data_IF_346493528693
#
_entry.id   IF_346493528693
#
_cell.length_a   1.000
_cell.length_b   1.000
_cell.length_c   1.000
_cell.angle_alpha   90.00
_cell.angle_beta   90.00
_cell.angle_gamma   90.00
#
_symmetry.space_group_name_H-M   'P 1'
#
loop_
_entity.id
_entity.type
_entity.pdbx_description
1 polymer ?
#
# COMPACT_ATOMS: atom_id res chain seq x y z
N UNK A 1 -18.40 -31.80 -6.15
CA UNK A 1 -17.91 -30.10 -5.18
C UNK A 1 -16.60 -29.28 -6.40
N UNK A 2 -16.20 -28.07 -6.18
CA UNK A 2 -15.25 -27.83 -6.63
C UNK A 2 -14.10 -28.06 -5.67
N UNK A 3 -12.81 -28.09 -6.07
CA UNK A 3 -11.43 -28.58 -5.34
C UNK A 3 -11.66 -27.07 -4.25
N UNK A 4 -10.89 -27.06 -3.00
CA UNK A 4 -10.68 -25.70 -2.53
C UNK A 4 -9.49 -25.32 -2.43
N UNK A 5 -8.93 -24.46 -2.73
CA UNK A 5 -7.32 -24.28 -3.34
C UNK A 5 -6.61 -24.15 -1.82
N UNK A 6 -5.37 -25.09 -2.05
CA UNK A 6 -4.97 -25.65 -0.79
C UNK A 6 -4.30 -24.54 0.15
N UNK A 7 -4.21 -23.74 -0.95
CA UNK A 7 -3.17 -22.31 0.09
C UNK A 7 -3.95 -21.52 0.88
N UNK A 8 -5.45 -21.68 0.72
CA UNK A 8 -6.12 -20.38 1.15
C UNK A 8 -5.89 -20.04 2.12
N UNK A 9 -5.58 -20.93 3.22
CA UNK A 9 -5.39 -20.06 4.40
C UNK A 9 -4.16 -19.39 4.87
N UNK A 10 -3.27 -19.81 3.73
CA UNK A 10 -2.10 -19.01 3.75
C UNK A 10 -2.09 -17.44 2.95
N UNK A 11 -3.05 -17.81 1.91
CA UNK A 11 -3.10 -16.23 0.71
C UNK A 11 -3.99 -15.29 1.89
N UNK A 12 -4.76 -16.11 2.93
CA UNK A 12 -5.82 -15.14 3.43
C UNK A 12 -4.92 -14.47 4.75
N UNK A 13 -4.05 -15.05 5.42
CA UNK A 13 -2.84 -14.19 5.94
C UNK A 13 -2.19 -13.62 5.43
N UNK A 14 -1.34 -13.69 3.99
CA UNK A 14 -0.87 -12.54 3.06
C UNK A 14 -1.83 -11.59 3.16
N UNK A 15 -3.12 -11.65 2.59
CA UNK A 15 -3.81 -10.75 2.72
C UNK A 15 -3.89 -9.46 3.96
N UNK A 16 -4.27 -10.31 5.08
CA UNK A 16 -3.95 -9.70 6.23
C UNK A 16 -2.49 -8.61 6.54
N UNK A 17 -1.55 -9.90 6.51
CA UNK A 17 0.03 -8.36 6.06
C UNK A 17 -0.08 -7.39 5.20
N UNK A 18 -0.37 -7.76 3.98
CA UNK A 18 -0.85 -6.64 3.16
C UNK A 18 -1.43 -5.42 4.13
N UNK A 19 -2.73 -6.06 4.63
CA UNK A 19 -3.21 -4.36 4.99
C UNK A 19 -2.82 -4.00 6.63
N UNK A 20 -1.81 -4.81 6.68
CA UNK A 20 -1.19 -4.40 8.27
C UNK A 20 -0.25 -3.34 7.55
N UNK A 21 0.39 -3.78 6.75
CA UNK A 21 1.57 -2.45 5.96
C UNK A 21 0.63 -1.72 5.18
N UNK A 22 -0.45 -1.48 4.65
CA UNK A 22 -0.97 -0.44 4.28
C UNK A 22 -1.45 0.33 5.66
N UNK A 23 -1.81 0.26 6.05
CA UNK A 23 -1.84 0.68 7.55
C UNK A 23 -1.31 1.41 8.32
N UNK A 24 0.04 0.70 8.45
CA UNK A 24 1.03 1.42 9.00
C UNK A 24 1.95 2.53 8.08
N UNK A 25 1.62 2.02 6.63
CA UNK A 25 2.38 3.12 5.45
C UNK A 25 1.31 4.41 5.79
N UNK A 26 -0.25 4.19 5.98
CA UNK A 26 -0.79 5.47 6.26
C UNK A 26 -0.60 6.20 7.11
N UNK A 27 0.05 5.67 8.24
CA UNK A 27 0.08 6.57 9.44
C UNK A 27 1.19 6.75 9.52
N UNK A 28 2.57 6.36 9.22
CA UNK A 28 4.00 7.10 8.66
C UNK A 28 3.08 8.57 7.54
N UNK A 29 2.73 8.55 6.27
CA UNK A 29 2.35 9.20 5.77
C UNK A 29 1.56 10.49 6.29
N UNK A 30 0.64 10.07 7.21
CA UNK A 30 -0.13 11.48 7.83
C UNK A 30 1.04 11.95 9.16
N UNK A 31 1.80 11.61 9.59
CA UNK A 31 3.05 12.04 10.41
C UNK A 31 3.45 12.95 9.56
N UNK A 32 4.36 12.53 8.08
CA UNK A 32 4.96 13.19 7.54
C UNK A 32 4.23 14.56 7.41
N UNK A 33 2.73 14.59 6.91
CA UNK A 33 2.75 15.46 6.43
C UNK A 33 1.76 16.32 7.50
N UNK A 34 1.67 15.90 9.09
CA UNK A 34 1.58 16.55 10.02
C UNK A 34 2.95 17.81 10.35
N UNK A 35 4.12 16.94 10.45
CA UNK A 35 5.63 17.44 10.16
C UNK A 35 6.01 18.53 9.77
N UNK A 36 5.53 18.32 8.31
CA UNK A 36 5.35 19.15 6.99
C UNK A 36 4.68 20.94 7.30
N UNK A 37 3.50 20.69 7.96
CA UNK A 37 2.88 21.47 7.81
C UNK A 37 3.47 22.19 8.94
N UNK A 38 3.81 21.41 10.16
CA UNK A 38 4.36 21.94 11.56
C UNK A 38 5.87 23.29 11.37
N UNK A 39 6.55 22.34 10.17
CA UNK A 39 8.03 23.20 9.54
C UNK A 39 7.36 24.65 9.00
N UNK A 40 6.24 24.69 7.96
CA UNK A 40 6.01 25.49 7.46
C UNK A 40 5.47 26.32 7.87
N UNK A 41 5.09 26.02 9.89
CA UNK A 41 4.10 27.38 9.87
C UNK A 41 5.37 27.89 10.53
N UNK A 42 6.15 26.82 11.33
CA UNK A 42 7.28 27.56 12.00
C UNK A 42 8.64 28.70 10.90
N UNK A 43 8.30 28.28 9.71
CA UNK A 43 9.02 29.05 8.88
C UNK A 43 8.40 30.41 8.32
N UNK A 44 6.70 30.27 8.38
CA UNK A 44 6.50 31.56 8.30
C UNK A 44 6.34 32.29 9.39
N UNK A 45 6.08 31.83 10.47
CA UNK A 45 6.55 32.42 11.64
C UNK A 45 7.69 32.84 12.08
N UNK A 46 8.96 32.82 11.29
CA UNK A 46 10.05 33.55 11.64
C UNK A 46 10.12 34.79 10.44
N UNK A 47 9.43 34.14 9.64
CA UNK A 47 9.64 35.21 8.18
C UNK A 47 8.26 36.31 8.29
N UNK A 48 7.27 35.96 9.29
CA UNK A 48 6.30 36.85 9.47
C UNK A 48 6.96 37.98 10.89
N UNK A 49 7.96 37.40 11.55
CA UNK A 49 8.37 37.83 12.79
C UNK A 49 10.04 38.75 12.06
N UNK A 50 10.42 38.50 11.34
CA UNK A 50 11.68 39.17 9.85
C UNK A 50 11.16 40.60 9.69
N UNK A 51 9.78 39.89 9.12
CA UNK A 51 8.75 41.80 8.55
C UNK A 51 9.00 42.57 9.74
N UNK A 52 8.31 42.43 10.49
CA UNK A 52 7.97 43.27 11.63
C UNK A 52 9.23 44.26 12.13
N UNK A 53 10.18 43.00 12.53
CA UNK A 53 10.96 43.68 12.63
C UNK A 53 12.19 44.70 11.44
N UNK A 54 12.43 44.53 10.70
CA UNK A 54 12.08 45.42 9.54
C UNK A 54 11.56 46.28 9.25
N UNK A 55 10.11 46.39 9.45
CA UNK A 55 9.08 47.43 9.35
C UNK A 55 9.66 48.17 10.92
N UNK A 56 9.79 48.12 12.06
CA UNK A 56 9.96 48.76 13.23
C UNK A 56 11.38 49.59 13.03
N UNK A 57 12.73 48.72 12.66
CA UNK A 57 13.69 49.09 12.40
C UNK A 57 13.58 50.38 11.30
N UNK A 58 12.82 50.16 10.14
CA UNK A 58 12.79 51.59 8.97
C UNK A 58 11.59 52.39 9.86
N UNK A 59 11.02 52.27 10.44
CA UNK A 59 10.45 53.59 11.11
C UNK A 59 10.45 54.41 12.50
N UNK A 60 10.83 53.77 13.24
CA UNK A 60 11.06 54.89 14.65
C UNK A 60 12.57 54.38 15.21
N UNK A 61 13.14 53.16 14.60
CA UNK A 61 14.35 52.76 15.13
C UNK A 61 13.96 52.20 16.23
N UNK A 62 15.22 50.86 16.38
CA UNK A 62 14.55 50.09 17.77
C UNK A 62 15.34 49.78 18.81
N UNK A 63 15.09 50.01 19.99
CA UNK A 63 15.87 50.35 21.06
C UNK A 63 16.78 48.98 21.18
N UNK A 64 17.97 49.29 21.70
CA UNK A 64 19.04 47.95 21.66
C UNK A 64 18.36 46.44 22.78
N UNK A 65 18.19 46.76 24.00
CA UNK A 65 16.99 46.22 24.40
C UNK A 65 15.97 45.41 23.75
N UNK A 66 15.53 46.25 23.27
CA UNK A 66 14.33 45.28 22.13
C UNK A 66 14.67 44.54 20.98
N UNK A 67 16.02 44.94 20.35
CA UNK A 67 17.27 44.49 19.39
C UNK A 67 17.29 42.82 19.76
N UNK A 68 18.38 42.57 21.01
CA UNK A 68 18.39 41.68 21.87
C UNK A 68 17.47 40.64 22.02
N UNK A 69 16.70 40.96 22.26
CA UNK A 69 15.06 39.96 22.38
C UNK A 69 15.01 39.49 21.12
N UNK A 70 14.88 40.45 20.00
CA UNK A 70 14.91 39.73 18.64
C UNK A 70 15.71 38.72 18.03
N UNK A 71 16.90 38.91 18.49
CA UNK A 71 18.10 38.18 18.15
C UNK A 71 17.83 36.80 19.00
N UNK A 72 17.58 37.32 20.31
CA UNK A 72 17.25 35.26 21.24
C UNK A 72 16.31 34.86 20.75
N UNK A 73 15.11 35.40 20.09
CA UNK A 73 14.27 34.84 19.37
C UNK A 73 14.13 34.39 18.60
N UNK A 74 15.06 34.89 16.98
CA UNK A 74 15.63 34.21 16.13
C UNK A 74 16.68 33.05 16.33
N UNK A 75 17.28 33.43 16.99
CA UNK A 75 18.35 32.12 17.33
C UNK A 75 17.20 30.68 17.97
N UNK A 76 16.38 31.28 18.91
CA UNK A 76 15.55 30.00 19.13
C UNK A 76 14.72 29.24 18.50
N UNK A 77 13.99 30.11 17.42
CA UNK A 77 12.91 29.78 16.27
C UNK A 77 13.84 29.18 15.05
N UNK A 78 15.42 29.43 14.92
CA UNK A 78 15.84 29.09 13.84
C UNK A 78 16.27 27.53 14.44
N UNK A 79 16.78 27.51 15.87
CA UNK A 79 17.18 25.83 16.28
C UNK A 79 15.80 25.11 16.30
N UNK A 80 14.53 25.34 16.71
CA UNK A 80 13.29 24.98 16.14
C UNK A 80 13.15 24.51 15.12
N UNK A 81 13.24 25.16 14.10
CA UNK A 81 13.47 24.79 12.57
C UNK A 81 14.36 23.87 12.10
N UNK A 82 15.53 23.61 12.66
CA UNK A 82 16.29 22.73 12.35
C UNK A 82 15.71 21.36 13.11
N UNK A 83 15.62 21.69 14.34
CA UNK A 83 15.22 20.46 14.75
C UNK A 83 13.79 19.54 14.56
N UNK A 84 12.87 20.59 13.88
CA UNK A 84 11.55 19.93 12.95
C UNK A 84 12.30 19.08 11.56
N UNK A 85 12.93 20.10 10.79
CA UNK A 85 13.80 20.03 9.54
C UNK A 85 14.38 18.31 10.22
N UNK A 86 15.35 17.77 11.01
CA UNK A 86 16.25 16.92 11.21
C UNK A 86 14.42 15.91 11.54
N UNK A 87 13.36 15.77 12.28
CA UNK A 87 12.50 15.03 12.86
C UNK A 87 12.29 14.32 10.94
N UNK A 88 11.96 15.63 10.40
CA UNK A 88 11.12 15.31 9.11
C UNK A 88 12.11 14.70 8.16
N UNK A 89 13.51 14.96 8.82
CA UNK A 89 14.09 13.62 7.41
C UNK A 89 13.95 12.10 8.33
N UNK A 90 14.03 12.02 9.32
CA UNK A 90 13.56 10.64 10.09
C UNK A 90 12.31 10.11 9.64
N UNK A 91 11.46 10.84 9.86
CA UNK A 91 10.03 10.56 9.26
C UNK A 91 10.13 10.25 7.99
N UNK A 92 10.54 11.00 7.20
CA UNK A 92 10.79 10.46 5.40
C UNK A 92 11.52 9.42 5.09
N UNK A 93 12.51 9.03 6.35
CA UNK A 93 13.44 8.26 5.68
C UNK A 93 12.06 6.53 6.24
N UNK A 94 11.89 6.66 7.32
CA UNK A 94 10.41 5.64 8.11
C UNK A 94 9.37 5.92 6.91
N UNK A 95 8.86 6.75 6.25
CA UNK A 95 8.26 6.66 5.03
C UNK A 95 8.50 5.38 3.78
N UNK A 96 9.34 6.05 3.49
CA UNK A 96 10.44 5.25 2.39
C UNK A 96 10.58 3.90 3.09
N UNK A 97 10.84 3.42 3.82
CA UNK A 97 11.29 2.05 4.65
C UNK A 97 9.44 1.17 4.35
N UNK A 98 8.62 1.81 5.15
CA UNK A 98 7.35 1.19 5.26
C UNK A 98 6.37 1.75 3.69
N UNK A 99 6.69 2.00 2.61
CA UNK A 99 6.50 2.16 1.29
C UNK A 99 7.26 0.78 0.37
N UNK A 100 8.12 0.72 1.15
CA UNK A 100 8.99 -0.68 0.38
C UNK A 100 8.48 -2.28 0.87
N UNK A 101 8.08 -2.25 2.42
CA UNK A 101 7.13 -3.04 3.14
C UNK A 101 6.18 -3.69 2.41
N UNK A 102 5.67 -2.32 2.10
CA UNK A 102 4.07 -2.48 1.87
C UNK A 102 4.19 -3.01 0.32
N UNK A 103 5.23 -2.86 -0.48
CA UNK A 103 5.46 -3.39 -1.99
C UNK A 103 5.94 -4.40 -2.22
N UNK A 104 6.65 -5.09 -0.99
CA UNK A 104 7.03 -6.43 -0.91
C UNK A 104 6.04 -7.15 -0.48
N UNK A 105 5.01 -6.91 0.61
CA UNK A 105 3.98 -7.38 0.79
C UNK A 105 3.17 -7.84 -0.08
N UNK A 106 2.49 -6.55 -0.91
CA UNK A 106 1.54 -6.64 -1.94
C UNK A 106 2.69 -7.77 -2.82
N UNK A 107 3.43 -7.72 -3.47
CA UNK A 107 4.52 -8.73 -4.07
C UNK A 107 4.07 -9.99 -3.95
N UNK A 108 4.17 -10.31 -2.36
CA UNK A 108 3.99 -11.48 -2.01
C UNK A 108 2.99 -12.37 -1.86
N UNK A 109 1.54 -11.09 -1.47
CA UNK A 109 0.34 -11.78 -2.08
C UNK A 109 0.27 -12.30 -3.42
N UNK A 110 0.20 -11.37 -4.25
CA UNK A 110 0.23 -11.59 -5.62
C UNK A 110 0.50 -12.98 -6.23
N UNK A 111 1.89 -13.18 -5.76
CA UNK A 111 1.93 -14.55 -6.21
C UNK A 111 1.39 -16.08 -5.29
N UNK A 112 0.49 -15.81 -4.37
CA UNK A 112 -0.93 -16.83 -4.04
C UNK A 112 -1.98 -16.31 -4.95
N UNK A 113 -2.19 -15.15 -5.45
CA UNK A 113 -3.67 -14.72 -5.85
C UNK A 113 -3.15 -15.77 -7.02
N UNK A 114 -2.03 -15.42 -8.18
CA UNK A 114 -1.67 -15.87 -9.11
C UNK A 114 -1.91 -17.65 -9.50
N UNK A 115 -1.27 -17.93 -8.06
CA UNK A 115 -1.32 -19.61 -7.89
C UNK A 115 -3.07 -20.57 -7.81
N UNK A 116 -3.59 -19.28 -6.88
CA UNK A 116 -5.06 -19.54 -6.71
C UNK A 116 -5.73 -19.86 -8.08
N UNK A 117 -5.49 -18.97 -9.08
CA UNK A 117 -6.24 -18.61 -10.89
C UNK A 117 -5.32 -19.83 -11.55
N UNK A 118 -4.61 -20.00 -11.33
CA UNK A 118 -3.74 -21.43 -12.25
C UNK A 118 -4.23 -22.40 -11.55
N UNK A 119 -4.53 -22.72 -10.37
CA UNK A 119 -5.52 -23.60 -9.60
C UNK A 119 -7.12 -24.07 -10.16
N UNK A 120 -7.59 -22.78 -10.35
CA UNK A 120 -9.31 -22.82 -10.69
C UNK A 120 -8.96 -23.47 -12.32
N UNK A 121 -8.56 -22.55 -13.00
CA UNK A 121 -8.18 -22.80 -14.66
C UNK A 121 -8.07 -24.46 -14.50
N UNK A 122 -7.24 -25.13 -14.10
CA UNK A 122 -6.79 -26.29 -13.67
C UNK A 122 -7.53 -27.60 -13.30
N UNK A 123 -8.64 -26.81 -12.64
CA UNK A 123 -9.93 -27.68 -11.91
C UNK A 123 -10.95 -27.35 -13.18
N UNK A 124 -11.09 -26.44 -13.92
CA UNK A 124 -11.90 -26.17 -14.99
C UNK A 124 -11.95 -27.43 -16.29
N UNK A 125 -10.25 -27.09 -16.41
CA UNK A 125 -9.80 -27.69 -17.39
C UNK A 125 -9.93 -29.85 -17.34
N UNK A 126 -9.70 -29.83 -15.87
CA UNK A 126 -10.17 -31.38 -15.94
C UNK A 126 -11.14 -31.77 -15.56
N UNK A 127 -12.27 -30.87 -15.34
CA UNK A 127 -13.72 -30.67 -15.39
C UNK A 127 -13.97 -30.77 -16.67
N UNK A 128 -14.07 -30.32 -17.48
CA UNK A 128 -14.38 -30.24 -18.80
C UNK A 128 -14.13 -31.46 -19.29
N UNK A 129 -12.56 -31.78 -19.30
CA UNK A 129 -12.01 -33.02 -19.75
C UNK A 129 -13.08 -34.79 -18.83
N UNK A 130 -13.78 -34.52 -17.92
CA UNK A 130 -14.02 -35.42 -17.66
C UNK A 130 -15.41 -35.64 -18.29
N UNK A 131 -15.90 -33.99 -18.61
CA UNK A 131 -17.98 -34.14 -18.91
C UNK A 131 -17.03 -35.01 -20.12
N UNK A 132 -16.37 -33.87 -21.02
CA UNK A 132 -16.32 -34.57 -22.55
C UNK A 132 -15.90 -36.21 -22.58
N UNK A 133 -15.23 -36.73 -22.08
CA UNK A 133 -15.20 -38.31 -21.82
C UNK A 133 -16.37 -38.95 -21.75
N UNK A 134 -17.23 -38.60 -20.66
CA UNK A 134 -18.36 -39.30 -20.01
C UNK A 134 -19.06 -39.04 -21.31
N UNK A 135 -19.67 -38.02 -22.02
CA UNK A 135 -20.66 -37.29 -23.13
C UNK A 135 -19.66 -38.75 -24.31
N UNK A 136 -18.84 -38.74 -24.43
CA UNK A 136 -18.04 -39.49 -25.62
C UNK A 136 -18.66 -41.54 -25.64
N UNK A 137 -18.33 -41.66 -24.12
CA UNK A 137 -19.06 -43.23 -23.19
C UNK A 137 -19.87 -43.20 -23.44
N UNK A 138 -21.08 -42.19 -23.35
CA UNK A 138 -22.17 -42.58 -23.92
C UNK A 138 -22.62 -42.66 -25.46
N UNK A 139 -22.31 -41.73 -25.96
CA UNK A 139 -22.12 -41.57 -27.14
C UNK A 139 -22.28 -43.33 -27.97
N UNK A 140 -20.93 -43.56 -27.55
CA UNK A 140 -20.26 -44.82 -27.72
C UNK A 140 -20.92 -46.43 -27.02
N UNK A 141 -21.52 -46.02 -25.88
CA UNK A 141 -22.48 -47.71 -25.78
C UNK A 141 -23.84 -47.03 -26.63
N UNK A 142 -24.34 -46.17 -26.68
CA UNK A 142 -25.44 -45.52 -28.21
C UNK A 142 -25.47 -46.29 -28.84
N UNK A 143 -24.16 -45.90 -29.50
CA UNK A 143 -24.01 -46.71 -31.11
C UNK A 143 -24.34 -48.62 -30.93
N UNK A 144 -23.55 -49.06 -30.05
CA UNK A 144 -22.85 -50.01 -29.98
C UNK A 144 -24.16 -50.73 -30.03
N UNK A 145 -25.27 -50.55 -28.76
CA UNK A 145 -26.69 -50.53 -28.86
C UNK A 145 -27.51 -50.63 -29.89
N UNK A 146 -27.54 -49.47 -30.43
CA UNK A 146 -27.96 -49.32 -32.09
C UNK A 146 -27.08 -50.38 -33.36
N UNK A 147 -26.06 -50.41 -33.45
CA UNK A 147 -25.62 -51.71 -33.51
C UNK A 147 -25.92 -53.07 -33.69
N UNK A 148 -26.00 -53.22 -32.03
CA UNK A 148 -26.73 -54.80 -31.88
C UNK A 148 -27.96 -55.39 -31.97
N UNK A 149 -28.99 -53.66 -32.41
CA UNK A 149 -30.34 -54.34 -32.91
C UNK A 149 -30.58 -54.00 -34.03
N UNK A 150 -29.29 -53.68 -35.11
CA UNK A 150 -29.58 -54.34 -36.43
C UNK A 150 -28.96 -55.67 -36.78
N UNK A 151 -28.50 -55.96 -36.13
CA UNK A 151 -27.71 -57.49 -36.15
C UNK A 151 -28.79 -58.55 -35.82
N UNK A 152 -29.98 -58.38 -34.83
CA UNK A 152 -30.74 -59.11 -33.97
C UNK A 152 -31.96 -59.59 -34.83
N UNK A 153 -31.98 -59.21 -36.19
CA UNK A 153 -33.08 -59.69 -36.91
C UNK A 153 -32.33 -60.57 -37.90
N UNK A 154 -32.47 -61.44 -37.93
CA UNK A 154 -32.29 -62.27 -39.28
C UNK A 154 -32.97 -63.77 -38.31
#
# INVERSE_FOLDING_TARGET
>A
MPRKFPLDAVLRLRRMEEQNKMKEFASFERVRARETEQLQSLERHLDGARHDLAERVAGEGLPSQKAQLYLAFFGAQTARIRYQQDLLRKVQAEVRRKRAEMSMAIARRKIYDRLRERFVEAQEKEMNRKEARQVDDIASVRFIARSKGRFGVA
#
